data_IF_339488772257
#
_entry.id   IF_339488772257
#
_cell.length_a   1.000
_cell.length_b   1.000
_cell.length_c   1.000
_cell.angle_alpha   90.00
_cell.angle_beta   90.00
_cell.angle_gamma   90.00
#
_symmetry.space_group_name_H-M   'P 1'
#
loop_
_entity.id
_entity.type
_entity.pdbx_description
1 polymer ?
#
# COMPACT_ATOMS: atom_id res chain seq x y z
N UNK A 1 22.70 44.19 23.62
CA UNK A 1 22.69 42.87 24.42
C UNK A 1 20.95 43.04 23.23
N UNK A 2 20.50 43.59 22.76
CA UNK A 2 19.19 43.63 22.19
C UNK A 2 19.14 42.94 21.06
N UNK A 3 20.06 42.81 19.99
CA UNK A 3 20.33 42.52 18.80
C UNK A 3 20.19 41.02 18.51
N UNK A 4 21.04 40.51 19.48
CA UNK A 4 20.87 38.59 20.06
C UNK A 4 19.22 37.96 19.91
N UNK A 5 18.77 38.99 21.15
CA UNK A 5 16.91 38.75 21.38
C UNK A 5 16.23 38.70 19.98
N UNK A 6 16.44 39.65 19.39
CA UNK A 6 15.85 40.16 17.92
C UNK A 6 16.24 39.08 16.89
N UNK A 7 17.32 38.60 16.99
CA UNK A 7 17.55 38.08 15.40
C UNK A 7 16.80 36.53 16.28
N UNK A 8 17.27 36.02 17.26
CA UNK A 8 16.33 34.71 17.60
C UNK A 8 14.57 34.82 17.86
N UNK A 9 14.26 35.72 17.98
CA UNK A 9 12.62 35.83 17.43
C UNK A 9 12.09 36.14 16.28
N UNK A 10 13.20 36.38 15.12
CA UNK A 10 12.90 36.78 13.72
C UNK A 10 13.24 34.94 13.44
N UNK A 11 13.93 34.42 13.69
CA UNK A 11 14.53 33.08 13.82
C UNK A 11 13.27 32.33 13.80
N UNK A 12 12.42 32.46 15.49
CA UNK A 12 11.72 31.51 16.20
C UNK A 12 10.15 31.94 14.95
N UNK A 13 10.21 33.41 14.75
CA UNK A 13 8.69 33.53 13.94
C UNK A 13 8.61 33.35 12.87
N UNK A 14 9.81 33.21 11.39
CA UNK A 14 10.52 32.40 10.26
C UNK A 14 9.66 30.67 10.36
N UNK A 15 10.01 30.14 11.56
CA UNK A 15 10.01 28.53 11.37
C UNK A 15 8.30 28.46 11.80
N UNK A 16 7.50 29.40 12.45
CA UNK A 16 6.41 29.39 12.56
C UNK A 16 5.32 29.44 11.41
N UNK A 17 5.60 29.69 10.54
CA UNK A 17 4.83 30.03 8.96
C UNK A 17 4.93 29.57 7.91
N UNK A 18 5.56 27.72 8.22
CA UNK A 18 5.58 26.86 7.51
C UNK A 18 3.94 26.19 7.26
N UNK A 19 3.41 26.47 6.33
CA UNK A 19 1.54 25.92 6.18
C UNK A 19 1.93 24.51 5.96
N UNK A 20 0.64 23.87 6.30
CA UNK A 20 0.58 22.35 6.56
C UNK A 20 0.95 21.39 5.87
N UNK A 21 0.73 21.74 4.21
CA UNK A 21 1.21 20.96 3.19
C UNK A 21 2.96 20.93 3.59
N UNK A 22 3.58 22.50 3.60
CA UNK A 22 5.01 21.53 4.15
C UNK A 22 5.46 21.00 5.10
N UNK A 23 4.72 20.80 6.34
CA UNK A 23 4.99 20.17 7.26
C UNK A 23 4.90 18.78 6.73
N UNK A 24 3.65 18.07 6.05
CA UNK A 24 3.23 16.89 5.36
C UNK A 24 4.32 16.45 4.54
N UNK A 25 4.64 17.24 3.99
CA UNK A 25 5.52 16.79 2.61
C UNK A 25 6.96 16.77 3.43
N UNK A 26 7.62 17.24 4.27
CA UNK A 26 8.69 17.15 5.32
C UNK A 26 8.28 15.49 5.61
N UNK A 27 7.77 15.18 6.42
CA UNK A 27 6.92 14.38 6.80
C UNK A 27 7.30 12.75 6.13
N UNK A 28 6.60 13.06 5.11
CA UNK A 28 6.23 12.23 3.59
C UNK A 28 7.96 11.78 3.67
N UNK A 29 8.41 12.92 3.06
CA UNK A 29 10.46 12.56 2.99
C UNK A 29 10.53 11.72 3.84
N UNK A 30 11.09 12.34 5.65
CA UNK A 30 10.99 11.45 6.38
C UNK A 30 10.72 10.07 6.69
N UNK A 31 9.41 9.36 6.42
CA UNK A 31 9.22 8.52 6.04
C UNK A 31 9.56 7.33 4.97
N UNK A 32 9.93 8.33 3.84
CA UNK A 32 10.32 7.70 2.74
C UNK A 32 11.37 7.35 3.05
N UNK A 33 12.57 8.16 3.28
CA UNK A 33 13.82 7.97 3.80
C UNK A 33 14.14 6.62 4.88
N UNK A 34 13.29 6.77 5.71
CA UNK A 34 13.41 5.61 7.08
C UNK A 34 12.90 3.94 6.34
N UNK A 35 12.21 4.14 5.35
CA UNK A 35 11.17 2.87 4.62
C UNK A 35 12.36 2.52 3.97
N UNK A 36 12.91 3.64 2.98
CA UNK A 36 14.16 2.76 1.70
C UNK A 36 15.16 2.35 2.19
N UNK A 37 15.54 2.67 3.57
CA UNK A 37 16.57 2.55 4.51
C UNK A 37 16.50 1.47 5.04
N UNK A 38 15.50 0.52 5.19
CA UNK A 38 15.03 -0.39 6.03
C UNK A 38 15.58 -2.07 5.18
N UNK A 39 16.14 -2.85 5.14
CA UNK A 39 17.11 -3.56 5.09
C UNK A 39 15.60 -4.98 4.45
N UNK A 40 15.31 -5.10 5.07
CA UNK A 40 13.69 -5.57 4.59
C UNK A 40 12.82 -5.79 2.79
N UNK A 41 13.22 -3.95 2.47
CA UNK A 41 12.66 -4.02 1.24
C UNK A 41 13.73 -4.23 0.19
N UNK A 42 15.04 -4.28 0.36
CA UNK A 42 15.76 -5.10 -0.77
C UNK A 42 16.06 -6.32 -1.01
N UNK A 43 15.23 -6.79 0.22
CA UNK A 43 15.60 -8.59 0.33
C UNK A 43 14.32 -8.85 -0.52
N UNK A 44 12.87 -7.92 0.02
CA UNK A 44 12.03 -9.09 -0.87
C UNK A 44 11.83 -8.43 -2.17
N UNK A 45 12.67 -7.07 -2.95
CA UNK A 45 12.70 -6.91 -4.16
C UNK A 45 13.83 -7.99 -4.84
N UNK A 46 14.94 -8.27 -4.17
CA UNK A 46 15.17 -9.26 -4.28
C UNK A 46 15.00 -10.78 -4.66
N UNK A 47 13.56 -10.68 -3.63
CA UNK A 47 13.30 -12.21 -3.69
C UNK A 47 12.11 -11.96 -5.58
N UNK A 48 11.44 -11.67 -5.71
CA UNK A 48 10.73 -10.81 -6.17
C UNK A 48 11.72 -11.12 -7.95
N UNK A 49 12.63 -10.47 -8.05
CA UNK A 49 13.61 -10.69 -9.25
C UNK A 49 13.64 -12.22 -9.13
N UNK A 50 14.17 -13.29 -8.20
CA UNK A 50 14.75 -13.97 -8.24
C UNK A 50 13.42 -15.45 -8.48
N UNK A 51 11.97 -14.83 -8.25
CA UNK A 51 10.95 -15.28 -8.68
C UNK A 51 10.92 -15.22 -9.98
N UNK A 52 10.93 -14.17 -10.40
CA UNK A 52 11.03 -13.38 -12.20
C UNK A 52 12.01 -14.86 -12.83
N UNK A 53 13.14 -14.75 -12.29
CA UNK A 53 13.80 -15.73 -13.02
C UNK A 53 13.55 -16.97 -12.97
N UNK A 54 12.76 -17.67 -11.81
CA UNK A 54 12.36 -19.17 -11.82
C UNK A 54 11.09 -18.97 -12.91
N UNK A 55 10.76 -18.14 -13.00
CA UNK A 55 9.31 -17.96 -14.10
C UNK A 55 9.66 -18.20 -15.01
N UNK A 56 10.90 -17.94 -15.33
CA UNK A 56 11.57 -18.34 -17.19
C UNK A 56 11.76 -19.49 -17.26
N UNK A 57 12.31 -20.17 -16.18
CA UNK A 57 12.48 -21.52 -16.34
C UNK A 57 11.34 -22.54 -15.98
N UNK A 58 10.33 -22.29 -15.56
CA UNK A 58 9.49 -22.74 -15.57
C UNK A 58 8.67 -22.36 -16.98
N UNK A 59 8.86 -21.42 -17.81
CA UNK A 59 7.78 -20.74 -18.25
C UNK A 59 8.29 -21.69 -19.93
N UNK A 60 9.81 -22.36 -20.07
CA UNK A 60 10.36 -22.74 -20.45
C UNK A 60 9.87 -24.52 -20.77
N UNK A 61 9.16 -24.99 -19.57
CA UNK A 61 8.59 -26.22 -19.45
C UNK A 61 7.49 -26.38 -19.78
N UNK A 62 7.16 -25.24 -20.33
CA UNK A 62 5.02 -25.00 -20.13
C UNK A 62 4.46 -25.26 -21.69
N UNK A 63 5.96 -25.47 -22.76
CA UNK A 63 5.37 -26.33 -24.08
C UNK A 63 4.56 -24.89 -24.97
N UNK A 64 5.81 -23.50 -24.52
CA UNK A 64 4.56 -21.83 -25.41
C UNK A 64 3.51 -21.16 -24.78
N UNK A 65 3.43 -21.62 -23.48
CA UNK A 65 2.70 -20.56 -23.10
C UNK A 65 3.93 -19.38 -21.84
N UNK A 66 5.42 -19.34 -21.87
CA UNK A 66 5.88 -19.05 -21.30
C UNK A 66 5.94 -17.73 -20.84
N UNK A 67 5.32 -16.94 -21.94
CA UNK A 67 5.23 -15.43 -21.36
C UNK A 67 3.96 -15.30 -20.28
N UNK A 68 3.23 -15.92 -20.67
CA UNK A 68 1.66 -16.35 -19.63
C UNK A 68 2.02 -16.33 -18.36
N UNK A 69 2.73 -17.24 -18.30
CA UNK A 69 3.72 -17.62 -16.92
C UNK A 69 4.86 -16.87 -16.54
N UNK A 70 5.34 -15.94 -16.77
CA UNK A 70 6.39 -15.08 -16.44
C UNK A 70 5.11 -13.78 -15.83
N UNK A 71 4.01 -13.61 -16.86
CA UNK A 71 3.02 -12.70 -16.14
C UNK A 71 2.60 -12.65 -15.10
N UNK A 72 1.97 -13.83 -15.19
CA UNK A 72 0.95 -14.39 -14.06
C UNK A 72 1.59 -14.74 -12.78
N UNK A 73 2.97 -15.22 -12.95
CA UNK A 73 3.42 -15.72 -11.59
C UNK A 73 4.56 -14.32 -11.26
N UNK A 74 5.20 -13.18 -11.93
CA UNK A 74 5.65 -12.00 -11.44
C UNK A 74 4.82 -11.33 -11.02
N UNK A 75 3.52 -10.53 -11.72
CA UNK A 75 2.46 -9.69 -10.94
C UNK A 75 1.96 -10.58 -9.90
N UNK A 76 1.76 -12.01 -9.79
CA UNK A 76 1.29 -12.53 -8.75
C UNK A 76 2.81 -12.05 -7.11
N UNK A 77 3.52 -12.25 -7.81
CA UNK A 77 4.96 -11.90 -6.73
C UNK A 77 4.67 -10.26 -6.20
N UNK A 78 4.80 -9.70 -7.27
CA UNK A 78 4.52 -8.41 -7.16
C UNK A 78 3.66 -8.22 -5.96
N UNK A 79 2.19 -8.10 -6.48
CA UNK A 79 0.99 -8.10 -5.49
C UNK A 79 1.99 -8.61 -3.82
N UNK A 80 1.55 -10.02 -4.14
CA UNK A 80 2.05 -10.83 -2.96
C UNK A 80 3.25 -10.41 -1.98
N UNK A 81 4.32 -9.78 -2.24
CA UNK A 81 5.46 -9.20 -1.91
C UNK A 81 5.43 -7.49 -1.48
N UNK A 82 4.10 -6.96 -2.40
CA UNK A 82 3.83 -5.39 -1.97
C UNK A 82 2.66 -5.23 -0.66
N UNK A 83 1.85 -6.59 -0.82
CA UNK A 83 1.37 -6.44 0.56
C UNK A 83 2.04 -6.98 1.79
N UNK A 84 3.10 -7.67 1.81
CA UNK A 84 4.45 -8.18 2.94
C UNK A 84 4.83 -6.67 3.10
N UNK A 85 5.28 -5.56 2.27
CA UNK A 85 5.68 -4.57 2.35
C UNK A 85 4.32 -3.53 2.77
N UNK A 86 3.40 -3.47 2.60
CA UNK A 86 2.36 -2.41 2.80
C UNK A 86 1.98 -3.02 4.65
N UNK A 87 2.02 -4.13 4.77
CA UNK A 87 1.36 -4.45 6.35
C UNK A 87 2.75 -4.30 7.47
N UNK A 88 3.84 -5.13 6.73
CA UNK A 88 4.72 -4.90 7.86
C UNK A 88 5.48 -3.46 8.10
N UNK A 89 5.66 -2.71 7.26
CA UNK A 89 6.26 -1.00 6.82
C UNK A 89 5.09 -0.42 7.51
N UNK A 90 3.83 -0.67 7.23
CA UNK A 90 2.42 0.27 7.07
C UNK A 90 2.58 0.27 8.58
N UNK A 91 2.50 -0.87 9.72
CA UNK A 91 2.10 -1.89 11.10
C UNK A 91 3.57 -0.45 11.59
N UNK A 92 4.86 -1.06 11.09
CA UNK A 92 6.13 -1.07 11.95
C UNK A 92 6.48 0.79 11.78
N UNK A 93 5.70 1.58 11.18
CA UNK A 93 6.52 2.97 11.49
C UNK A 93 5.92 3.66 11.96
N UNK A 94 4.49 3.65 12.37
CA UNK A 94 3.89 3.97 13.34
C UNK A 94 4.06 3.74 14.77
N UNK A 95 4.35 2.26 14.57
CA UNK A 95 4.66 1.93 16.34
C UNK A 95 6.08 1.51 16.59
N UNK A 96 7.19 1.92 16.02
CA UNK A 96 7.99 2.21 16.73
C UNK A 96 8.05 3.67 16.71
N UNK A 97 7.58 4.87 16.54
CA UNK A 97 7.45 5.95 17.15
C UNK A 97 7.13 6.31 18.56
N UNK A 98 5.40 5.38 18.60
CA UNK A 98 4.94 5.22 20.06
C UNK A 98 5.90 4.35 20.06
N UNK A 99 6.37 3.37 20.28
CA UNK A 99 7.15 2.92 21.73
C UNK A 99 8.43 3.33 22.19
N UNK A 100 9.57 4.08 21.16
CA UNK A 100 10.35 4.91 21.22
C UNK A 100 10.06 6.51 22.05
N UNK A 101 8.87 6.59 22.31
CA UNK A 101 8.42 7.98 22.77
C UNK A 101 8.46 8.83 22.43
N UNK A 102 9.42 8.80 20.72
CA UNK A 102 9.42 9.95 19.76
C UNK A 102 8.61 10.34 19.20
N UNK A 103 7.02 10.35 19.31
CA UNK A 103 5.81 11.08 19.02
C UNK A 103 5.81 12.54 20.00
N UNK A 104 6.17 12.38 21.28
CA UNK A 104 6.28 13.20 22.00
C UNK A 104 7.83 14.34 21.68
N UNK A 105 8.62 13.74 20.93
CA UNK A 105 9.16 14.92 20.23
C UNK A 105 8.75 15.90 19.17
N UNK A 106 7.81 14.85 18.08
CA UNK A 106 7.28 15.26 17.10
C UNK A 106 5.95 16.41 17.75
N UNK A 107 5.40 15.89 18.48
CA UNK A 107 4.23 17.16 19.38
C UNK A 107 4.63 17.82 19.78
N UNK A 108 6.35 18.09 20.52
CA UNK A 108 6.40 19.27 21.13
C UNK A 108 6.70 20.67 19.81
N UNK A 109 6.67 20.28 18.42
CA UNK A 109 6.46 21.23 18.14
C UNK A 109 4.94 21.17 17.58
N UNK A 110 4.60 22.14 16.57
CA UNK A 110 3.32 22.65 16.12
C UNK A 110 2.64 22.08 15.26
N UNK A 111 2.95 20.46 14.88
CA UNK A 111 2.40 19.21 14.04
C UNK A 111 1.20 18.62 14.17
N UNK A 112 -0.23 18.72 13.34
CA UNK A 112 -1.01 17.97 13.93
C UNK A 112 -1.00 16.68 13.79
N UNK A 113 -1.84 16.03 14.61
CA UNK A 113 -1.96 14.20 14.84
C UNK A 113 -2.52 13.97 13.50
N UNK A 114 -3.07 14.68 12.31
CA UNK A 114 -3.98 14.24 11.41
C UNK A 114 -2.59 14.59 10.49
N UNK A 115 -1.80 15.61 10.23
CA UNK A 115 -0.89 15.98 9.45
C UNK A 115 0.32 14.94 9.35
N UNK A 116 0.61 14.76 10.59
CA UNK A 116 1.39 13.08 10.95
C UNK A 116 1.12 12.03 10.17
N UNK A 117 0.26 11.48 10.46
CA UNK A 117 -0.40 10.31 10.00
C UNK A 117 -0.90 10.53 8.61
N UNK A 118 -1.09 11.68 7.97
CA UNK A 118 -1.04 11.55 6.32
C UNK A 118 0.18 11.36 5.58
N UNK A 119 1.29 12.53 6.31
CA UNK A 119 2.51 12.56 6.00
C UNK A 119 3.07 11.28 5.96
N UNK A 120 3.37 10.05 7.24
CA UNK A 120 3.66 9.18 7.02
C UNK A 120 3.18 8.05 5.98
N UNK A 121 1.54 8.01 5.74
CA UNK A 121 0.96 7.53 4.82
C UNK A 121 1.67 7.88 3.25
N UNK A 122 1.46 9.28 3.25
CA UNK A 122 2.08 9.54 1.83
C UNK A 122 3.86 8.92 1.77
N UNK A 123 4.44 9.15 2.66
CA UNK A 123 5.71 8.81 2.77
C UNK A 123 5.77 7.07 2.36
N UNK A 124 4.64 6.02 2.51
CA UNK A 124 4.69 4.74 2.54
C UNK A 124 4.27 4.38 1.22
N UNK A 125 3.60 5.32 1.18
CA UNK A 125 2.42 5.15 -0.90
C UNK A 125 4.07 5.25 -1.52
N UNK A 126 4.98 6.59 -1.25
CA UNK A 126 6.02 6.73 -2.14
C UNK A 126 7.19 5.51 -2.11
N UNK A 127 7.23 4.77 -1.25
CA UNK A 127 7.83 3.70 -1.13
C UNK A 127 8.01 2.41 -1.64
N UNK A 128 6.07 2.49 -1.60
CA UNK A 128 5.41 1.42 -2.41
C UNK A 128 5.68 1.57 -3.61
N UNK A 129 4.97 2.95 -4.18
CA UNK A 129 5.69 3.08 -5.75
C UNK A 129 6.85 3.20 -6.61
N UNK A 130 8.03 3.21 -5.65
CA UNK A 130 9.22 2.82 -5.92
C UNK A 130 9.40 1.44 -6.19
N UNK A 131 8.83 0.47 -5.16
CA UNK A 131 9.50 -0.72 -5.34
C UNK A 131 8.44 -1.77 -6.25
N UNK A 132 6.80 -1.19 -6.84
CA UNK A 132 5.93 -1.82 -7.30
C UNK A 132 6.42 -1.52 -9.01
N UNK A 133 6.95 -0.44 -9.02
CA UNK A 133 7.94 0.30 -10.29
C UNK A 133 8.94 -0.69 -10.54
N UNK A 134 9.73 -0.92 -9.98
CA UNK A 134 11.58 -1.48 -9.49
C UNK A 134 10.85 -2.94 -9.77
N UNK A 135 9.87 -4.05 -9.32
CA UNK A 135 9.05 -5.15 -9.97
C UNK A 135 8.79 -5.28 -11.01
N UNK A 136 7.54 -4.08 -11.28
CA UNK A 136 7.15 -4.74 -12.70
C UNK A 136 8.57 -4.02 -13.85
N UNK A 137 9.05 -3.37 -13.78
CA UNK A 137 10.01 -3.06 -14.62
C UNK A 137 11.17 -4.93 -14.51
N UNK A 138 11.16 -5.09 -13.86
CA UNK A 138 11.78 -6.87 -13.72
C UNK A 138 10.87 -7.90 -14.90
N UNK A 139 9.72 -7.91 -14.45
CA UNK A 139 8.71 -8.62 -15.33
C UNK A 139 8.61 -8.12 -16.70
N UNK A 140 8.92 -7.20 -16.81
CA UNK A 140 8.81 -6.71 -18.72
C UNK A 140 10.04 -6.77 -19.26
N UNK A 141 11.23 -6.57 -18.06
CA UNK A 141 12.72 -7.16 -18.73
C UNK A 141 12.50 -8.96 -18.77
N UNK A 142 12.31 -9.29 -17.95
CA UNK A 142 12.21 -10.93 -18.03
C UNK A 142 11.58 -11.27 -19.96
N UNK A 143 10.38 -10.66 -19.85
CA UNK A 143 9.35 -10.69 -21.26
C UNK A 143 10.36 -10.67 -22.10
N UNK A 144 10.95 -9.22 -22.27
CA UNK A 144 11.96 -8.80 -23.40
C UNK A 144 12.75 -10.31 -23.69
N UNK A 145 13.32 -10.40 -22.46
CA UNK A 145 14.47 -11.15 -22.83
C UNK A 145 14.21 -12.90 -23.35
N UNK A 146 12.64 -13.06 -22.93
CA UNK A 146 12.29 -14.62 -23.66
C UNK A 146 11.59 -14.38 -24.78
N UNK A 147 11.52 -13.17 -25.33
CA UNK A 147 10.84 -12.75 -26.58
C UNK A 147 12.00 -12.59 -27.73
N UNK A 148 13.24 -12.00 -27.24
CA UNK A 148 14.21 -11.46 -27.57
C UNK A 148 13.76 -10.32 -28.37
N UNK A 149 12.65 -9.44 -27.73
CA UNK A 149 12.46 -8.52 -28.35
C UNK A 149 11.06 -7.90 -27.54
N UNK A 150 10.62 -6.54 -28.48
CA UNK A 150 9.37 -5.59 -28.20
C UNK A 150 8.03 -7.06 -27.93
N UNK A 151 7.53 -7.06 -26.58
CA UNK A 151 6.55 -7.83 -26.60
C UNK A 151 5.04 -6.99 -26.48
N UNK A 152 3.98 -6.96 -27.05
CA UNK A 152 2.62 -6.60 -26.48
C UNK A 152 2.36 -6.63 -25.21
N UNK A 153 2.32 -7.61 -24.59
CA UNK A 153 2.13 -7.89 -23.13
C UNK A 153 3.08 -6.86 -22.56
N UNK A 154 4.08 -6.27 -22.39
CA UNK A 154 4.53 -5.55 -21.67
C UNK A 154 3.89 -3.94 -21.85
N UNK A 155 2.78 -3.71 -22.68
CA UNK A 155 1.80 -2.80 -22.33
C UNK A 155 0.78 -3.01 -22.12
N UNK A 156 0.27 -4.26 -21.62
CA UNK A 156 -0.75 -4.79 -21.04
C UNK A 156 -0.41 -4.59 -19.36
N UNK A 157 0.88 -5.16 -18.57
CA UNK A 157 1.24 -5.37 -17.65
C UNK A 157 0.75 -3.93 -16.94
N UNK A 158 1.12 -2.69 -17.07
CA UNK A 158 1.36 -1.62 -16.38
C UNK A 158 -0.13 -1.70 -16.12
N UNK A 159 -0.79 -1.09 -16.94
CA UNK A 159 -2.31 -0.74 -16.21
C UNK A 159 -2.35 -1.96 -14.80
N UNK A 160 -2.15 -3.50 -15.10
CA UNK A 160 -2.42 -4.28 -14.30
C UNK A 160 -1.57 -3.95 -12.64
N UNK A 161 0.01 -3.19 -12.63
CA UNK A 161 0.69 -2.80 -12.13
C UNK A 161 0.23 -2.02 -10.93
N UNK A 162 -0.71 -0.33 -12.14
CA UNK A 162 -1.45 0.50 -11.26
C UNK A 162 -2.30 0.50 -10.52
N UNK A 163 -3.13 -1.28 -11.19
CA UNK A 163 -4.29 -1.56 -9.99
C UNK A 163 -3.69 -2.32 -8.85
N UNK A 164 -2.75 -2.91 -9.47
CA UNK A 164 -1.62 -3.35 -7.73
C UNK A 164 -1.20 -2.43 -6.67
N UNK A 165 -0.78 -1.20 -6.95
CA UNK A 165 -0.59 -0.14 -6.68
C UNK A 165 -1.61 0.68 -5.72
N UNK A 166 -2.27 0.88 -6.34
CA UNK A 166 -3.52 1.21 -5.65
C UNK A 166 -4.48 0.20 -4.70
N UNK A 167 -4.84 -0.79 -5.04
CA UNK A 167 -4.79 -1.63 -4.06
C UNK A 167 -3.88 -1.39 -2.76
N UNK A 168 -2.36 -1.63 -2.82
CA UNK A 168 -1.54 -1.53 -2.30
C UNK A 168 -1.62 -0.36 -0.95
N UNK A 169 -2.09 0.99 -1.92
CA UNK A 169 -2.12 1.93 -1.08
C UNK A 169 -3.32 2.10 -0.12
N UNK A 170 -4.42 1.40 -0.44
CA UNK A 170 -6.17 0.91 0.50
C UNK A 170 -5.31 0.41 1.22
N UNK A 171 -4.75 -0.79 1.30
CA UNK A 171 -4.14 -1.67 2.22
C UNK A 171 -3.39 -1.06 3.31
N UNK A 172 -2.28 0.22 2.96
CA UNK A 172 -1.64 0.76 3.46
C UNK A 172 -2.38 1.56 4.80
N UNK A 173 -3.49 2.36 4.02
CA UNK A 173 -4.43 2.72 4.42
C UNK A 173 -4.97 2.32 5.85
N UNK A 174 -5.56 0.90 5.81
CA UNK A 174 -6.18 -0.29 6.39
C UNK A 174 -5.09 -0.71 8.11
N UNK A 175 -3.62 -0.69 7.11
CA UNK A 175 -2.80 -0.90 8.11
C UNK A 175 -2.34 -0.04 9.15
N UNK A 176 -2.42 0.86 8.66
CA UNK A 176 -1.83 2.71 9.74
C UNK A 176 -3.45 2.78 10.25
N UNK A 177 -4.67 2.45 10.32
CA UNK A 177 -5.67 2.43 10.92
C UNK A 177 -5.49 1.67 12.43
N UNK A 178 -5.19 -0.05 11.74
CA UNK A 178 -5.31 -0.59 12.86
C UNK A 178 -4.13 -0.33 13.95
N UNK A 179 -3.13 -0.27 13.46
CA UNK A 179 -2.00 0.70 14.06
C UNK A 179 -2.52 1.22 14.79
N UNK A 180 -3.00 2.52 14.84
CA UNK A 180 -3.52 3.42 15.45
C UNK A 180 -4.14 3.51 17.15
N UNK A 181 -4.79 1.90 16.94
CA UNK A 181 -5.39 1.47 18.31
C UNK A 181 -4.93 0.15 18.25
N UNK A 182 -4.36 -0.91 18.03
CA UNK A 182 -4.02 -2.44 17.88
C UNK A 182 -2.38 -2.33 18.69
N UNK A 183 -1.88 -3.81 18.84
CA UNK A 183 -0.52 -4.02 18.68
C UNK A 183 0.33 -3.81 17.21
N UNK A 184 1.15 -4.26 17.11
CA UNK A 184 1.61 -4.38 15.77
C UNK A 184 1.51 -5.80 14.94
N UNK A 185 1.73 -6.94 15.71
CA UNK A 185 1.15 -7.82 15.64
C UNK A 185 -0.78 -8.52 15.07
N UNK A 186 -1.11 -7.40 16.05
CA UNK A 186 -2.41 -7.85 15.94
C UNK A 186 -2.90 -6.82 14.20
N UNK A 187 -2.26 -5.72 14.33
CA UNK A 187 -2.53 -4.47 13.37
C UNK A 187 -2.56 -5.47 11.99
N UNK A 188 -0.84 -6.27 12.20
CA UNK A 188 -0.82 -6.70 10.83
C UNK A 188 -1.22 -8.08 10.58
N UNK A 189 -2.16 -8.52 11.57
CA UNK A 189 -3.05 -10.01 11.42
C UNK A 189 -4.56 -9.33 10.76
N UNK A 190 -4.72 -8.38 11.70
CA UNK A 190 -6.34 -7.75 10.79
C UNK A 190 -6.41 -7.11 9.74
N UNK A 191 -5.00 -6.12 9.31
CA UNK A 191 -4.95 -6.12 7.45
C UNK A 191 -4.73 -6.93 7.22
N UNK A 192 -4.62 -8.16 7.22
CA UNK A 192 -4.07 -9.17 6.35
C UNK A 192 -5.22 -10.21 6.64
N UNK A 193 -6.17 -10.37 7.32
CA UNK A 193 -7.32 -10.56 7.11
C UNK A 193 -8.38 -9.86 6.07
N UNK A 194 -8.08 -8.62 6.39
CA UNK A 194 -9.17 -7.62 5.60
C UNK A 194 -8.16 -7.79 3.98
N UNK A 195 -6.74 -7.89 3.59
CA UNK A 195 -7.05 -8.41 2.51
C UNK A 195 -7.87 -9.53 2.06
N UNK A 196 -7.39 -10.87 2.51
CA UNK A 196 -7.87 -12.38 2.41
C UNK A 196 -9.35 -12.20 1.93
N UNK A 197 -9.74 -11.37 3.06
CA UNK A 197 -11.63 -11.28 3.34
C UNK A 197 -11.70 -10.29 1.86
N UNK A 198 -11.47 -9.23 1.70
CA UNK A 198 -10.99 -8.18 0.29
C UNK A 198 -11.39 -8.70 -0.83
N UNK A 199 -10.43 -9.89 -1.05
CA UNK A 199 -10.30 -10.41 -2.26
C UNK A 199 -11.32 -11.12 -2.77
N UNK A 200 -12.20 -12.11 -1.41
CA UNK A 200 -13.02 -12.99 -1.66
C UNK A 200 -14.24 -12.26 -2.22
N UNK A 201 -14.30 -11.08 -1.86
CA UNK A 201 -15.68 -10.06 -1.60
C UNK A 201 -16.70 -10.70 -2.84
N UNK A 202 -16.50 -10.89 -3.61
CA UNK A 202 -17.46 -11.08 -4.90
C UNK A 202 -18.06 -12.37 -4.18
N UNK A 203 -17.44 -13.43 -3.51
CA UNK A 203 -17.57 -15.19 -2.94
C UNK A 203 -18.85 -14.52 -1.82
N UNK A 204 -18.60 -13.29 -1.11
CA UNK A 204 -19.30 -13.47 0.28
C UNK A 204 -20.23 -13.27 -0.11
N UNK A 205 -20.58 -12.53 -0.85
CA UNK A 205 -22.34 -12.29 -1.26
C UNK A 205 -22.92 -13.46 -1.77
N UNK A 206 -22.42 -14.41 -2.95
CA UNK A 206 -22.44 -15.94 -3.37
C UNK A 206 -23.22 -16.57 -2.08
N UNK A 207 -22.22 -16.72 -1.00
CA UNK A 207 -22.17 -17.53 0.27
C UNK A 207 -23.30 -16.93 1.07
N UNK A 208 -23.78 -15.88 1.28
CA UNK A 208 -24.42 -15.33 1.70
C UNK A 208 -25.98 -15.61 1.57
N UNK A 209 -26.07 -16.06 0.36
CA UNK A 209 -27.19 -16.17 -0.30
C UNK A 209 -27.39 -17.96 -0.14
N UNK A 210 -26.42 -18.78 -0.67
CA UNK A 210 -26.48 -20.13 -0.41
C UNK A 210 -26.40 -20.70 0.97
N UNK A 211 -26.29 -19.73 2.08
CA UNK A 211 -25.70 -20.80 3.24
C UNK A 211 -27.69 -20.92 3.81
N UNK A 212 -28.43 -19.95 3.12
CA UNK A 212 -29.88 -20.06 3.55
C UNK A 212 -30.02 -19.52 4.76
N UNK A 213 -29.31 -19.20 6.08
CA UNK A 213 -29.61 -18.82 7.63
C UNK A 213 -29.41 -17.51 7.60
N UNK A 214 -30.52 -16.62 8.27
CA UNK A 214 -30.37 -15.19 8.14
C UNK A 214 -29.34 -14.66 9.07
N UNK A 215 -28.59 -15.29 9.82
CA UNK A 215 -27.96 -14.79 10.38
C UNK A 215 -26.35 -14.62 9.30
N UNK A 216 -25.99 -15.71 8.85
CA UNK A 216 -24.65 -15.94 7.84
C UNK A 216 -25.13 -14.61 6.50
N UNK A 217 -26.75 -14.88 6.17
CA UNK A 217 -26.49 -13.67 5.46
C UNK A 217 -26.38 -12.01 5.69
N UNK A 218 -27.04 -11.69 7.02
CA UNK A 218 -26.59 -10.20 7.88
C UNK A 218 -25.35 -10.37 7.75
N UNK A 219 -24.60 -11.42 8.37
CA UNK A 219 -22.97 -11.17 8.59
C UNK A 219 -22.25 -10.84 7.20
N UNK A 220 -22.07 -11.88 6.67
CA UNK A 220 -21.60 -12.00 5.26
C UNK A 220 -22.26 -10.26 4.27
N UNK A 221 -23.49 -10.20 4.26
CA UNK A 221 -23.43 -8.93 3.53
C UNK A 221 -22.97 -7.75 4.22
N UNK A 222 -23.12 -7.28 5.83
CA UNK A 222 -22.36 -6.47 6.41
C UNK A 222 -20.88 -6.68 5.76
N UNK A 223 -20.21 -7.47 5.95
CA UNK A 223 -18.89 -8.03 6.00
C UNK A 223 -18.68 -6.96 4.38
N UNK A 224 -19.49 -7.26 3.35
CA UNK A 224 -19.20 -7.39 1.64
C UNK A 224 -19.36 -5.60 1.62
N UNK A 225 -20.04 -4.74 2.75
CA UNK A 225 -20.15 -3.36 2.46
C UNK A 225 -18.87 -2.73 3.58
N UNK A 226 -19.08 -3.59 4.53
CA UNK A 226 -17.70 -2.88 5.53
C UNK A 226 -16.14 -3.00 4.83
N UNK A 227 -15.93 -3.91 4.54
CA UNK A 227 -14.97 -4.13 3.77
C UNK A 227 -14.69 -3.51 2.30
N UNK A 228 -13.08 -3.39 2.14
CA UNK A 228 -12.76 -2.64 0.88
C UNK A 228 -13.25 -4.07 -0.10
N UNK A 229 -13.52 -3.76 -1.46
CA UNK A 229 -13.45 -4.66 -2.65
C UNK A 229 -12.61 -4.91 -2.80
N UNK A 230 -11.37 -5.54 -3.08
CA UNK A 230 -9.81 -5.83 -3.23
C UNK A 230 -10.12 -6.82 -4.95
N UNK A 231 -11.43 -7.33 -5.03
CA UNK A 231 -11.69 -7.86 -6.39
C UNK A 231 -11.59 -7.31 -7.49
N UNK A 232 -11.86 -5.83 -7.42
CA UNK A 232 -12.04 -5.04 -8.65
C UNK A 232 -10.39 -5.00 -8.63
N UNK A 233 -9.12 -5.11 -8.16
CA UNK A 233 -8.13 -5.01 -8.77
C UNK A 233 -7.40 -6.01 -9.12
N UNK A 234 -8.09 -7.05 -9.06
CA UNK A 234 -7.18 -8.72 -9.05
C UNK A 234 -7.59 -8.71 -10.74
N UNK A 235 -6.41 -7.88 -11.82
CA UNK A 235 -6.03 -7.96 -13.04
C UNK A 235 -4.98 -9.19 -13.40
N UNK A 236 -4.63 -9.52 -12.82
CA UNK A 236 -3.04 -10.40 -12.80
C UNK A 236 -3.45 -11.84 -14.11
N UNK A 237 -4.35 -12.21 -14.03
CA UNK A 237 -4.71 -13.27 -14.76
C UNK A 237 -5.65 -12.59 -16.47
N UNK A 238 -6.19 -11.31 -16.63
CA UNK A 238 -6.36 -11.24 -17.48
C UNK A 238 -5.44 -10.50 -18.45
N UNK A 239 -4.21 -9.72 -17.85
CA UNK A 239 -3.10 -9.22 -17.95
C UNK A 239 -2.14 -10.38 -18.84
N UNK A 240 -1.92 -11.58 -18.24
CA UNK A 240 -1.22 -12.79 -18.83
C UNK A 240 -2.07 -12.97 -20.06
N UNK A 241 -3.25 -12.77 -19.75
CA UNK A 241 -4.26 -13.34 -21.94
C UNK A 241 -3.65 -11.82 -22.39
N UNK A 242 -3.21 -11.12 -22.48
CA UNK A 242 -3.04 -9.80 -22.96
C UNK A 242 -4.27 -8.81 -22.80
N UNK A 243 -4.82 -8.89 -22.30
CA UNK A 243 -6.23 -7.99 -21.70
C UNK A 243 -5.96 -6.61 -21.10
N UNK A 244 -5.85 -5.25 -21.03
CA UNK A 244 -6.05 -4.17 -20.58
C UNK A 244 -7.07 -4.40 -20.15
N UNK A 245 -6.99 -3.55 -18.73
CA UNK A 245 -8.28 -2.79 -18.19
C UNK A 245 -8.59 -1.31 -18.75
N UNK A 246 -9.72 -1.19 -19.03
CA UNK A 246 -10.30 0.14 -19.52
C UNK A 246 -9.89 1.16 -18.71
N UNK A 247 -9.49 2.49 -19.26
CA UNK A 247 -9.23 3.64 -18.78
C UNK A 247 -10.45 3.81 -17.88
N UNK A 248 -11.54 3.89 -18.33
CA UNK A 248 -13.20 3.75 -17.36
C UNK A 248 -12.59 3.08 -15.68
N UNK A 249 -12.35 1.77 -15.89
CA UNK A 249 -12.72 0.49 -15.17
C UNK A 249 -11.03 1.10 -14.01
N UNK A 250 -9.71 1.47 -14.47
CA UNK A 250 -8.98 1.92 -13.76
C UNK A 250 -9.50 3.27 -13.33
N UNK A 251 -9.72 4.43 -14.02
CA UNK A 251 -10.54 5.72 -13.02
C UNK A 251 -11.38 5.27 -12.09
N UNK A 252 -12.48 4.47 -12.02
CA UNK A 252 -13.57 4.32 -11.46
C UNK A 252 -13.04 3.27 -10.19
N UNK A 253 -11.76 2.50 -10.49
CA UNK A 253 -11.19 2.07 -8.86
C UNK A 253 -10.64 2.69 -8.49
N UNK A 254 -10.16 3.66 -9.05
CA UNK A 254 -9.24 4.97 -8.24
C UNK A 254 -9.59 5.94 -7.63
N UNK A 255 -10.93 6.26 -8.19
CA UNK A 255 -11.85 6.96 -7.20
C UNK A 255 -12.47 6.30 -6.04
N UNK A 256 -12.76 5.32 -5.96
CA UNK A 256 -13.43 4.02 -5.20
C UNK A 256 -12.07 4.05 -3.78
N UNK A 257 -10.84 3.56 -4.44
CA UNK A 257 -9.55 3.49 -3.36
C UNK A 257 -9.79 5.10 -2.82
N UNK A 258 -9.52 6.06 -3.29
CA UNK A 258 -9.65 7.49 -3.25
C UNK A 258 -10.06 7.66 -1.87
N UNK A 259 -11.85 7.47 -2.12
CA UNK A 259 -12.75 7.66 -1.18
C UNK A 259 -12.77 7.14 0.17
N UNK A 260 -12.50 5.52 -0.11
CA UNK A 260 -12.20 4.76 0.60
C UNK A 260 -10.98 5.18 1.85
N UNK A 261 -9.86 5.46 1.10
CA UNK A 261 -8.44 5.71 1.68
C UNK A 261 -8.71 6.91 2.54
N UNK A 262 -9.46 8.06 2.09
CA UNK A 262 -9.83 9.53 2.52
C UNK A 262 -11.11 9.19 3.95
N UNK A 263 -12.09 8.41 4.31
CA UNK A 263 -12.88 7.47 5.24
C UNK A 263 -11.44 6.69 6.11
N UNK A 264 -11.00 5.99 5.86
CA UNK A 264 -10.03 5.38 6.70
C UNK A 264 -9.12 6.18 7.35
N UNK A 265 -8.59 6.88 7.06
CA UNK A 265 -7.55 7.95 7.48
C UNK A 265 -8.05 9.13 8.32
N UNK A 266 -8.75 9.63 8.35
CA UNK A 266 -10.06 10.31 8.98
C UNK A 266 -10.82 9.40 10.31
N UNK A 267 -10.85 8.57 10.05
CA UNK A 267 -10.79 7.81 11.09
C UNK A 267 -10.15 7.15 12.36
N UNK A 268 -9.20 6.74 11.42
CA UNK A 268 -7.68 6.67 12.15
C UNK A 268 -7.05 8.03 12.66
N UNK A 269 -7.73 9.01 11.92
CA UNK A 269 -6.86 10.42 12.71
C UNK A 269 -7.94 10.46 13.64
N UNK A 270 -9.10 10.27 13.74
CA UNK A 270 -10.00 10.23 15.13
C UNK A 270 -9.86 9.93 16.49
N UNK A 271 -9.41 8.47 16.49
CA UNK A 271 -9.12 7.31 17.45
C UNK A 271 -7.50 7.68 17.49
N UNK A 272 -6.39 8.26 16.74
CA UNK A 272 -5.35 8.34 17.20
C UNK A 272 -5.13 10.12 17.94
N UNK A 273 -6.33 10.65 17.80
CA UNK A 273 -6.43 12.00 18.22
C UNK A 273 -7.08 11.91 19.83
N UNK A 274 -7.88 11.14 19.96
CA UNK A 274 -8.42 10.51 21.43
C UNK A 274 -7.48 9.56 22.44
N UNK A 275 -6.78 9.06 21.47
CA UNK A 275 -5.96 8.33 22.45
C UNK A 275 -4.65 9.39 23.41
N UNK A 276 -4.57 9.15 24.66
CA UNK A 276 -3.88 9.63 25.95
C UNK A 276 -2.49 8.87 25.58
N UNK A 277 -1.03 9.04 25.23
CA UNK A 277 -0.53 8.69 25.35
C UNK A 277 0.42 8.94 26.48
N UNK A 278 0.24 8.02 28.07
CA UNK A 278 0.68 8.01 28.96
C UNK A 278 2.00 7.16 29.03
#
# INVERSE_FOLDING_TARGET
>A
MDTTVAITQSNTRAQTRQGPFWRITAIARNAFREAVRDRVLYNLVLFVLLLTVVAIFIGELSGGQERKVIVDLGLSAVLLFGVFIAIFVGVGLVYKEIERRTIYAVFSKPVGRGEFLVGKYLGLCLTLLVNVVVMGVGVSLALLYVKRGWDPLITTIWPAVLLIYIELMLLTAVALFFSSFSSPALSALLTFFVFIIGHFSADLKSLAVSLGSAGARWLFTGLYYLLPNLANYSFITPAAHGRAPSAGFVLASALYAFVYIAVILAAATLIFSRRNFK
#
